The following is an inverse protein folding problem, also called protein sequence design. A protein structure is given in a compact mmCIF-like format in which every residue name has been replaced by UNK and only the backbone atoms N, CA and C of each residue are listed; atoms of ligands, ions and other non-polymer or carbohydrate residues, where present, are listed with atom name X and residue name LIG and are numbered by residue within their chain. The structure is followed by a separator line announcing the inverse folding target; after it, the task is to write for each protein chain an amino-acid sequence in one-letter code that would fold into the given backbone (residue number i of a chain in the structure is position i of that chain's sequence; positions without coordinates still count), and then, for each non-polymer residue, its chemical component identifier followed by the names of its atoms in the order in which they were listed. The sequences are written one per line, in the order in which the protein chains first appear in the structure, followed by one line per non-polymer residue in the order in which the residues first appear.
data_IF_790008853512
#
_entry.id   IF_790008853512
#
_cell.length_a   1.000
_cell.length_b   1.000
_cell.length_c   1.000
_cell.angle_alpha   90.00
_cell.angle_beta   90.00
_cell.angle_gamma   90.00
#
_symmetry.space_group_name_H-M   'P 1'
#
loop_
_entity.id
_entity.type
_entity.pdbx_description
1 polymer ?
#
# COMPACT_ATOMS: atom_id res chain seq x y z
N UNK A 1 16.44 -14.27 8.00
CA UNK A 1 16.99 -12.47 8.13
C UNK A 1 17.35 -12.08 9.60
N UNK A 2 18.44 -11.47 9.02
CA UNK A 2 19.03 -10.65 10.34
C UNK A 2 18.64 -9.19 10.43
N UNK A 3 17.92 -8.71 10.06
CA UNK A 3 18.03 -6.84 10.21
C UNK A 3 17.42 -6.67 11.10
N UNK A 4 17.74 -5.11 11.37
CA UNK A 4 16.92 -5.09 12.55
C UNK A 4 15.36 -4.66 12.37
N UNK A 5 14.07 -5.28 13.31
CA UNK A 5 12.80 -5.03 13.17
C UNK A 5 12.64 -3.75 13.35
N UNK A 6 13.10 -3.07 13.52
CA UNK A 6 13.10 -1.40 13.69
C UNK A 6 12.71 -0.45 12.42
N UNK A 7 14.25 -1.26 10.96
CA UNK A 7 14.17 -1.20 10.27
C UNK A 7 13.42 -1.29 8.86
N UNK A 8 12.23 -2.02 9.01
CA UNK A 8 11.45 -2.37 8.23
C UNK A 8 11.47 -1.87 7.14
N UNK A 9 10.93 -0.62 7.65
CA UNK A 9 10.30 0.49 6.73
C UNK A 9 11.53 1.24 5.55
N UNK A 10 12.62 1.30 6.57
CA UNK A 10 13.88 1.72 5.65
C UNK A 10 14.13 0.72 4.40
N UNK A 11 14.03 -0.97 4.68
CA UNK A 11 14.20 -2.01 4.51
C UNK A 11 13.27 -1.83 2.71
N UNK A 12 11.91 -1.87 3.09
CA UNK A 12 10.76 -1.70 2.23
C UNK A 12 10.83 -0.75 1.28
N UNK A 13 11.64 0.48 1.82
CA UNK A 13 11.97 1.78 1.15
C UNK A 13 13.14 1.51 -0.26
N UNK A 14 13.81 0.44 0.20
CA UNK A 14 15.07 0.41 -0.19
C UNK A 14 14.77 -0.66 -1.96
N UNK A 15 13.60 -1.55 -1.87
CA UNK A 15 13.31 -2.14 -3.09
C UNK A 15 12.43 -1.66 -4.03
N UNK A 16 12.51 -2.12 -5.16
CA UNK A 16 11.72 -1.47 -6.39
C UNK A 16 10.46 -2.40 -6.38
N UNK A 17 10.22 -2.76 -5.44
CA UNK A 17 8.44 -3.22 -5.12
C UNK A 17 8.23 -4.26 -3.91
N UNK A 18 7.76 -3.75 -3.39
CA UNK A 18 7.02 -5.37 -2.39
C UNK A 18 5.67 -6.06 -2.62
N UNK A 19 5.46 -7.81 -2.76
CA UNK A 19 4.37 -8.44 -2.91
C UNK A 19 4.48 -9.11 -1.62
N UNK A 20 3.00 -8.76 -1.14
CA UNK A 20 2.57 -9.21 0.44
C UNK A 20 1.39 -9.64 0.73
N UNK A 21 0.66 -10.67 1.46
CA UNK A 21 -0.75 -11.31 1.81
C UNK A 21 -0.81 -9.95 3.09
N UNK A 22 0.10 -9.38 3.75
CA UNK A 22 -0.12 -8.64 5.22
C UNK A 22 -0.76 -7.24 4.73
N UNK A 23 -2.01 -6.97 5.24
CA UNK A 23 -2.32 -5.75 5.13
C UNK A 23 -1.39 -4.42 5.98
N UNK A 24 -1.37 -4.82 6.59
CA UNK A 24 0.00 -3.95 7.70
C UNK A 24 0.95 -3.63 6.78
N UNK A 25 1.72 -4.52 6.64
CA UNK A 25 3.03 -4.14 5.39
C UNK A 25 2.79 -3.70 4.37
N UNK A 26 1.92 -4.13 3.54
CA UNK A 26 1.46 -3.35 2.21
C UNK A 26 1.04 -1.48 2.31
N UNK A 27 0.45 -1.62 3.19
CA UNK A 27 0.14 -0.50 3.73
C UNK A 27 1.35 0.85 3.96
N UNK A 28 2.36 0.41 4.92
CA UNK A 28 3.53 0.72 5.70
C UNK A 28 4.35 1.10 3.92
N UNK A 29 4.71 0.14 3.41
CA UNK A 29 4.99 -0.01 1.67
C UNK A 29 4.89 1.07 1.32
N UNK A 30 3.21 1.13 0.88
CA UNK A 30 2.43 2.10 -0.36
C UNK A 30 2.69 3.73 0.26
N UNK A 31 2.86 4.07 1.74
CA UNK A 31 2.86 5.26 2.19
C UNK A 31 4.61 5.74 2.19
N UNK A 32 5.23 4.75 1.86
CA UNK A 32 6.45 4.66 1.99
C UNK A 32 6.91 5.37 0.50
N UNK A 33 5.92 4.87 -0.97
CA UNK A 33 6.06 5.18 -1.71
C UNK A 33 6.97 4.16 -2.98
N UNK A 34 6.92 3.13 -2.31
CA UNK A 34 7.22 1.68 -3.21
C UNK A 34 6.22 1.12 -3.37
N UNK A 35 6.03 0.36 -4.44
CA UNK A 35 4.79 -0.12 -5.76
C UNK A 35 4.75 -1.26 -5.06
N UNK A 36 3.26 -1.79 -4.25
CA UNK A 36 2.55 -2.92 -3.57
C UNK A 36 1.86 -3.81 -4.17
N UNK A 37 1.93 -5.24 -4.42
CA UNK A 37 1.25 -5.96 -4.84
C UNK A 37 1.12 -6.62 -3.60
N UNK A 38 -0.79 -6.38 -3.30
CA UNK A 38 -1.16 -6.81 -1.98
C UNK A 38 -2.36 -8.43 -2.29
N UNK A 39 -1.63 -9.65 -1.79
CA UNK A 39 -2.81 -10.72 -2.84
C UNK A 39 -3.66 -11.02 -1.14
N UNK A 40 -4.72 -10.61 -0.76
CA UNK A 40 -5.17 -10.60 0.13
C UNK A 40 -6.87 -10.46 -0.11
N UNK A 41 -7.80 -11.29 0.56
CA UNK A 41 -9.16 -11.53 0.43
C UNK A 41 -9.94 -10.21 1.61
N UNK A 42 -8.98 -9.69 2.33
CA UNK A 42 -8.82 -8.55 3.29
C UNK A 42 -10.02 -7.18 2.30
N UNK A 43 -10.62 -6.89 3.33
CA UNK A 43 -11.30 -5.78 3.25
C UNK A 43 -11.26 -4.63 4.13
N UNK A 44 -10.33 -3.98 4.05
CA UNK A 44 -10.38 -2.37 4.89
C UNK A 44 -10.47 -0.98 4.21
N UNK A 45 -11.37 -0.30 4.51
CA UNK A 45 -11.93 0.58 4.22
C UNK A 45 -10.50 1.81 4.09
N UNK A 46 -9.72 1.82 4.57
CA UNK A 46 -8.01 1.99 4.31
C UNK A 46 -7.31 1.83 2.99
N UNK A 47 -7.42 0.66 3.13
CA UNK A 47 -7.16 0.50 1.31
C UNK A 47 -7.28 1.21 0.40
N UNK A 48 -8.83 0.81 0.50
CA UNK A 48 -10.03 1.35 -0.56
C UNK A 48 -9.47 3.36 -0.69
N UNK A 49 -8.99 3.77 0.85
CA UNK A 49 -8.60 5.30 -0.30
C UNK A 49 -7.48 5.54 -0.04
N UNK A 50 -6.43 4.53 0.34
CA UNK A 50 -4.89 4.23 -0.72
C UNK A 50 -5.03 4.48 -1.96
N UNK A 51 -5.55 3.67 -2.90
CA UNK A 51 -6.24 3.14 -4.27
C UNK A 51 -7.13 4.50 -4.82
N UNK A 52 -8.21 5.57 -3.89
CA UNK A 52 -8.44 6.59 -4.20
C UNK A 52 -7.33 7.78 -4.54
N UNK A 53 -6.75 7.92 -3.96
CA UNK A 53 -5.52 8.82 -3.70
C UNK A 53 -4.53 8.20 -4.75
N UNK A 54 -4.63 7.42 -5.40
CA UNK A 54 -3.62 7.18 -6.43
C UNK A 54 -2.16 6.58 -6.32
N UNK A 55 -2.14 6.06 -4.54
CA UNK A 55 -0.81 5.15 -4.38
C UNK A 55 -0.95 3.95 -5.13
N UNK A 56 0.39 3.51 -4.82
CA UNK A 56 1.24 2.30 -5.52
C UNK A 56 0.62 1.38 -5.26
N UNK A 57 -0.68 0.94 -5.36
CA UNK A 57 -1.21 -0.12 -4.46
C UNK A 57 -2.19 -0.65 -5.28
N UNK A 58 -1.73 -2.15 -6.01
CA UNK A 58 -2.64 -3.27 -6.90
C UNK A 58 -2.72 -4.55 -5.56
N UNK A 59 -3.96 -4.55 -6.00
CA UNK A 59 -4.82 -5.63 -4.99
C UNK A 59 -5.16 -7.03 -5.77
N UNK A 60 -4.73 -7.72 -5.83
CA UNK A 60 -5.31 -9.56 -6.42
C UNK A 60 -6.78 -9.89 -4.97
N UNK A 61 -7.43 -10.20 -5.14
CA UNK A 61 -8.16 -10.59 -4.16
C UNK A 61 -8.72 -12.26 -3.88
N UNK A 62 -8.33 -12.52 -5.38
CA UNK A 62 -8.97 -14.16 -6.03
C UNK A 62 -9.68 -13.75 -6.95
N UNK A 63 -10.02 -15.10 -7.28
CA UNK A 63 -10.65 -15.45 -8.91
C UNK A 63 -12.03 -14.67 -9.08
N UNK A 64 -12.34 -14.61 -7.93
CA UNK A 64 -13.92 -14.29 -7.57
C UNK A 64 -14.03 -12.46 -7.71
N UNK A 65 -12.96 -11.78 -7.28
CA UNK A 65 -13.11 -10.66 -7.32
C UNK A 65 -13.54 -9.62 -8.98
N UNK A 66 -13.44 -10.56 -10.02
CA UNK A 66 -13.86 -10.06 -11.04
C UNK A 66 -12.73 -9.18 -11.86
N UNK A 67 -11.77 -9.03 -11.25
CA UNK A 67 -10.48 -8.29 -11.31
C UNK A 67 -9.73 -9.57 -12.07
N UNK A 68 -8.83 -9.73 -13.49
CA UNK A 68 -7.87 -10.92 -13.83
C UNK A 68 -6.72 -10.88 -13.21
N UNK A 69 -6.36 -11.76 -12.84
CA UNK A 69 -4.69 -11.62 -12.46
C UNK A 69 -3.80 -11.06 -13.57
N UNK A 70 -3.77 -11.46 -14.66
CA UNK A 70 -2.81 -11.02 -15.45
C UNK A 70 -3.05 -9.11 -15.75
N UNK A 71 -4.01 -9.14 -15.05
CA UNK A 71 -4.46 -7.29 -15.38
C UNK A 71 -3.68 -6.68 -14.39
N UNK A 72 -3.77 -7.51 -13.09
CA UNK A 72 -3.47 -6.83 -11.78
C UNK A 72 -2.02 -6.65 -11.69
N UNK A 73 -1.05 -8.13 -11.91
CA UNK A 73 0.30 -7.97 -12.50
C UNK A 73 0.67 -7.11 -13.59
N UNK A 74 0.46 -7.39 -14.62
CA UNK A 74 0.68 -6.02 -15.58
C UNK A 74 0.67 -4.36 -15.09
N UNK A 75 -0.07 -4.08 -14.22
CA UNK A 75 0.13 -2.88 -13.94
C UNK A 75 0.24 -3.00 -12.38
N UNK A 76 1.06 -3.91 -11.95
CA UNK A 76 2.15 -3.70 -10.90
C UNK A 76 3.15 -3.78 -11.74
N UNK A 77 3.74 -4.45 -12.72
CA UNK A 77 5.01 -4.18 -12.94
C UNK A 77 5.21 -3.15 -14.13
N UNK A 78 3.99 -2.48 -14.19
CA UNK A 78 4.13 -0.40 -14.83
C UNK A 78 4.90 -0.02 -13.85
N UNK A 79 4.14 -0.12 -12.43
CA UNK A 79 4.31 0.73 -11.39
C UNK A 79 5.74 0.41 -10.59
N UNK A 80 6.46 -0.61 -11.14
CA UNK A 80 7.82 -0.53 -10.64
C UNK A 80 8.21 -0.20 -11.54
N UNK A 81 8.51 0.20 -12.97
CA UNK A 81 9.18 0.76 -13.86
C UNK A 81 8.92 1.99 -13.56
N UNK A 82 7.98 2.77 -12.96
CA UNK A 82 7.17 4.73 -12.82
C UNK A 82 7.84 4.55 -11.34
N UNK A 83 8.90 4.17 -10.69
CA UNK A 83 9.26 4.34 -9.25
C UNK A 83 9.51 5.82 -8.87
N UNK A 84 10.50 6.27 -10.34
CA UNK A 84 11.21 7.58 -9.99
C UNK A 84 10.41 9.12 -9.64
N UNK A 85 9.02 8.59 -9.12
CA UNK A 85 7.80 9.72 -9.58
C UNK A 85 7.00 10.16 -8.41
N UNK A 86 7.32 9.26 -7.35
CA UNK A 86 6.42 9.05 -6.08
C UNK A 86 6.86 9.76 -5.19
N UNK A 87 6.24 11.14 -5.34
CA UNK A 87 6.68 11.99 -3.48
C UNK A 87 5.39 11.04 -2.32
N UNK A 88 5.63 10.96 -1.21
CA UNK A 88 5.41 11.03 0.17
C UNK A 88 4.56 11.54 0.01
N UNK A 89 2.98 10.89 0.30
CA UNK A 89 1.69 11.70 0.69
C UNK A 89 1.76 12.76 2.73
N UNK A 90 1.36 13.29 2.59
CA UNK A 90 1.06 14.09 3.74
C UNK A 90 -0.34 13.35 4.31
N UNK A 91 0.74 13.00 6.20
CA UNK A 91 -0.69 12.42 6.42
C UNK A 91 -1.62 12.94 7.03
N UNK A 92 -2.89 12.73 7.28
CA UNK A 92 -4.00 13.46 7.35
C UNK A 92 -3.69 13.51 8.93
N UNK A 93 -4.31 14.87 9.39
CA UNK A 93 -4.54 15.22 10.91
C UNK A 93 -5.36 14.25 11.57
N UNK A 94 -4.93 13.01 11.86
CA UNK A 94 -5.84 12.09 12.80
C UNK A 94 -6.23 12.28 13.64
N UNK A 95 -5.24 13.32 14.73
CA UNK A 95 -5.46 13.90 15.95
C UNK A 95 -6.46 14.28 16.08
N UNK A 96 -6.72 15.37 15.43
CA UNK A 96 -7.23 16.77 15.13
C UNK A 96 -8.85 15.77 14.62
N UNK A 97 -9.20 15.22 14.15
CA UNK A 97 -9.87 14.11 13.56
C UNK A 97 -10.77 13.36 14.82
N UNK A 98 -9.95 12.72 15.56
CA UNK A 98 -10.38 11.76 16.38
C UNK A 98 -10.75 12.82 17.73
N UNK A 99 -10.33 14.18 18.17
CA UNK A 99 -10.67 15.06 19.09
C UNK A 99 -12.04 15.33 18.58
N UNK A 100 -12.27 15.47 17.69
CA UNK A 100 -13.69 16.21 16.89
C UNK A 100 -15.11 15.21 17.10
N UNK A 101 -14.56 13.71 17.11
CA UNK A 101 -15.48 12.65 16.93
C UNK A 101 -15.73 12.42 18.53
N UNK A 102 -15.02 13.00 19.45
CA UNK A 102 -15.24 12.97 21.21
C UNK A 102 -15.65 14.32 21.63
N UNK A 103 -16.09 15.07 21.05
CA UNK A 103 -16.75 16.45 21.25
C UNK A 103 -17.61 17.05 20.50
N UNK A 104 -18.36 15.54 19.88
CA UNK A 104 -19.50 16.07 19.24
C UNK A 104 -20.41 15.64 19.79
#
# INVERSE_FOLDING_TARGET
YKGHPWELDRELAAHDGVITQSVTMASEAVLLGTPTLLISTAQRGFLDRLEREGAPLFRWRGPDDGLQWEAIHAQFLAGLHLTDALESSDWPDAKGSLHLLFNS
#
